data_IF_148208870212
#
_entry.id   IF_148208870212
#
_cell.length_a   1.000
_cell.length_b   1.000
_cell.length_c   1.000
_cell.angle_alpha   90.00
_cell.angle_beta   90.00
_cell.angle_gamma   90.00
#
_symmetry.space_group_name_H-M   'P 1'
#
loop_
_entity.id
_entity.type
_entity.pdbx_description
1 polymer ?
#
# COMPACT_ATOMS: atom_id res chain seq x y z
N UNK A 1 1.11 -2.93 14.72
CA UNK A 1 1.23 -4.16 14.00
C UNK A 1 0.27 -5.44 14.66
N UNK A 2 -0.47 -6.17 13.61
CA UNK A 2 -1.21 -7.43 14.00
C UNK A 2 -0.23 -8.21 14.76
N UNK A 3 -1.02 -9.21 15.89
CA UNK A 3 -0.16 -10.25 16.50
C UNK A 3 0.17 -11.51 15.26
N UNK A 4 0.71 -12.55 15.64
CA UNK A 4 0.78 -13.53 15.03
C UNK A 4 -0.31 -14.52 14.48
N UNK A 5 -1.64 -14.24 15.07
CA UNK A 5 -2.71 -14.45 14.32
C UNK A 5 -3.37 -13.66 13.85
N UNK A 6 -2.64 -12.95 13.14
CA UNK A 6 -3.70 -11.50 12.12
C UNK A 6 -4.42 -10.75 13.83
N UNK A 7 -4.57 -10.64 14.80
CA UNK A 7 -5.34 -9.27 15.07
C UNK A 7 -4.88 -8.60 15.42
N UNK A 8 -5.51 -7.16 15.37
CA UNK A 8 -4.74 -6.14 15.92
C UNK A 8 -6.08 -5.70 17.27
N UNK A 9 -5.52 -6.37 18.57
CA UNK A 9 -6.72 -6.02 19.47
C UNK A 9 -7.52 -7.50 19.20
N UNK A 10 -8.94 -6.39 19.44
CA UNK A 10 -10.35 -7.21 19.18
C UNK A 10 -10.62 -7.78 17.89
N UNK A 11 -9.78 -6.87 16.82
CA UNK A 11 -10.08 -6.84 15.31
C UNK A 11 -9.18 -8.03 14.31
N UNK A 12 -9.40 -8.30 13.45
CA UNK A 12 -8.72 -8.97 12.63
C UNK A 12 -8.81 -10.27 12.54
N UNK A 13 -7.37 -11.48 12.90
CA UNK A 13 -7.95 -12.99 12.75
C UNK A 13 -8.34 -13.41 11.34
N UNK A 14 -7.88 -15.07 11.45
CA UNK A 14 -8.68 -15.46 10.40
C UNK A 14 -10.13 -15.99 10.52
N UNK A 15 -10.91 -15.73 9.76
CA UNK A 15 -12.49 -16.27 10.34
C UNK A 15 -12.72 -16.93 8.87
N UNK A 16 -12.24 -17.90 8.03
CA UNK A 16 -12.28 -18.29 6.76
C UNK A 16 -12.93 -19.65 6.95
N UNK A 17 -13.29 -20.54 5.60
CA UNK A 17 -13.46 -21.58 5.42
C UNK A 17 -11.71 -22.48 6.10
N UNK A 18 -11.93 -23.89 6.38
CA UNK A 18 -11.11 -24.91 6.56
C UNK A 18 -9.86 -25.10 5.66
N UNK A 19 -11.04 -24.95 4.37
CA UNK A 19 -10.22 -25.14 2.79
C UNK A 19 -9.51 -23.96 2.59
N UNK A 20 -9.53 -23.00 3.19
CA UNK A 20 -8.57 -22.08 2.39
C UNK A 20 -7.36 -21.52 3.58
N UNK A 21 -7.42 -22.50 4.50
CA UNK A 21 -6.63 -22.57 5.57
C UNK A 21 -4.95 -22.67 5.04
N UNK A 22 -4.65 -23.70 4.82
CA UNK A 22 -3.25 -24.17 4.09
C UNK A 22 -2.99 -22.92 3.06
N UNK A 23 -3.78 -22.80 2.14
CA UNK A 23 -3.14 -21.52 1.11
C UNK A 23 -2.59 -20.35 1.65
N UNK A 24 -3.24 -19.70 2.37
CA UNK A 24 -3.31 -18.66 3.64
C UNK A 24 -2.24 -18.62 3.94
N UNK A 25 -1.86 -20.00 4.77
CA UNK A 25 -0.56 -20.11 5.19
C UNK A 25 0.45 -19.87 4.90
N UNK A 26 0.43 -20.78 3.22
CA UNK A 26 1.42 -20.70 1.87
C UNK A 26 1.76 -19.06 1.53
N UNK A 27 0.70 -18.43 1.11
CA UNK A 27 0.71 -17.12 1.35
C UNK A 27 1.74 -16.33 1.70
N UNK A 28 0.99 -16.18 3.82
CA UNK A 28 1.59 -15.52 4.62
C UNK A 28 3.47 -15.84 4.57
N UNK A 29 3.84 -17.57 4.49
CA UNK A 29 4.97 -17.60 4.12
C UNK A 29 6.25 -17.34 3.42
N UNK A 30 5.29 -17.24 2.01
CA UNK A 30 5.89 -16.53 1.07
C UNK A 30 5.98 -14.95 0.83
N UNK A 31 5.12 -14.14 1.41
CA UNK A 31 5.00 -12.84 1.67
C UNK A 31 6.42 -12.58 2.77
N UNK A 32 6.30 -13.45 3.90
CA UNK A 32 7.29 -13.08 4.72
C UNK A 32 8.42 -13.52 4.38
N UNK A 33 8.68 -14.50 3.57
CA UNK A 33 10.45 -14.18 2.83
C UNK A 33 10.61 -13.18 1.72
N UNK A 34 9.52 -12.74 0.93
CA UNK A 34 10.12 -11.44 -0.20
C UNK A 34 9.79 -10.63 0.29
N UNK A 35 8.84 -9.91 0.91
CA UNK A 35 9.19 -8.56 1.86
C UNK A 35 10.55 -7.86 2.18
N UNK A 36 11.54 -9.02 2.22
CA UNK A 36 12.61 -8.77 2.71
C UNK A 36 14.11 -8.99 1.38
N UNK A 37 13.17 -9.90 0.83
CA UNK A 37 14.52 -10.43 -0.27
C UNK A 37 14.80 -9.17 -1.12
N UNK A 38 16.11 -9.07 -1.25
CA UNK A 38 16.58 -8.01 -1.99
C UNK A 38 16.14 -8.12 -3.73
N UNK A 39 16.30 -8.93 -4.26
CA UNK A 39 16.18 -9.09 -5.98
C UNK A 39 14.59 -8.64 -6.26
N UNK A 40 13.49 -9.22 -5.21
CA UNK A 40 12.25 -9.14 -4.84
C UNK A 40 12.17 -7.55 -5.00
N UNK A 41 12.89 -7.02 -4.17
CA UNK A 41 12.67 -5.63 -3.65
C UNK A 41 13.14 -4.71 -4.75
N UNK A 42 14.30 -4.93 -5.11
CA UNK A 42 14.32 -4.39 -6.53
C UNK A 42 13.70 -4.70 -7.63
N UNK A 43 13.29 -5.41 -7.90
CA UNK A 43 12.10 -5.89 -9.11
C UNK A 43 10.72 -4.91 -8.80
N UNK A 44 10.25 -5.00 -7.37
CA UNK A 44 8.99 -4.35 -7.09
C UNK A 44 9.42 -2.36 -7.23
N UNK A 45 10.46 -1.88 -7.05
CA UNK A 45 11.03 -0.71 -7.13
C UNK A 45 11.08 -0.28 -8.57
N UNK A 46 11.90 -0.97 -9.27
CA UNK A 46 11.46 -0.89 -10.48
C UNK A 46 10.23 -0.95 -11.42
N UNK A 47 9.69 -1.97 -10.99
CA UNK A 47 8.20 -1.59 -11.54
C UNK A 47 7.31 -0.73 -10.60
N UNK A 48 7.48 0.08 -9.74
CA UNK A 48 7.21 1.05 -9.25
C UNK A 48 7.69 2.26 -9.94
N UNK A 49 9.06 2.57 -10.16
CA UNK A 49 9.41 3.41 -10.68
C UNK A 49 8.89 3.48 -12.32
N UNK A 50 8.90 2.51 -13.10
CA UNK A 50 8.89 2.45 -14.52
C UNK A 50 7.82 2.05 -15.41
N UNK A 51 6.82 1.70 -14.49
CA UNK A 51 5.56 1.30 -14.69
C UNK A 51 4.53 1.98 -14.33
N UNK A 52 4.54 2.21 -12.69
CA UNK A 52 3.35 2.53 -12.03
C UNK A 52 3.73 4.25 -12.32
N UNK A 53 5.19 4.91 -12.62
CA UNK A 53 5.53 5.93 -12.09
C UNK A 53 5.31 6.73 -11.30
N UNK A 54 5.86 5.91 -9.85
CA UNK A 54 6.14 6.48 -8.65
C UNK A 54 7.14 7.14 -8.46
N UNK A 55 7.62 8.46 -7.39
CA UNK A 55 6.97 8.87 -6.42
C UNK A 55 5.92 9.79 -6.99
N UNK A 56 4.77 9.33 -6.88
CA UNK A 56 3.38 10.22 -7.03
C UNK A 56 3.93 11.77 -6.32
N UNK A 57 3.83 13.30 -6.95
CA UNK A 57 4.06 14.41 -6.08
C UNK A 57 2.94 14.54 -4.69
N UNK A 58 3.63 15.68 -4.51
CA UNK A 58 3.03 16.36 -3.68
C UNK A 58 2.67 17.41 -4.16
N UNK A 59 1.14 17.94 -4.21
CA UNK A 59 1.00 18.97 -5.26
C UNK A 59 0.20 20.06 -4.17
N UNK A 60 0.51 21.09 -3.66
CA UNK A 60 0.08 22.46 -3.18
C UNK A 60 -1.19 22.97 -4.13
N UNK A 61 -2.30 22.86 -3.25
CA UNK A 61 -3.62 23.07 -3.81
C UNK A 61 -3.61 24.95 -3.44
N UNK A 62 -2.76 25.80 -4.12
CA UNK A 62 -3.32 27.23 -3.53
C UNK A 62 -4.85 28.24 -3.23
N UNK A 63 -5.12 27.62 -4.47
CA UNK A 63 -6.28 27.79 -4.54
C UNK A 63 -7.43 27.76 -3.39
N UNK A 64 -7.55 26.21 -3.28
CA UNK A 64 -8.03 25.61 -2.18
C UNK A 64 -7.57 26.31 -0.68
N UNK A 65 -6.22 26.33 -0.16
CA UNK A 65 -5.56 27.03 0.64
C UNK A 65 -6.14 28.76 0.98
N UNK A 66 -6.43 29.31 -0.01
CA UNK A 66 -7.04 30.67 -0.35
C UNK A 66 -8.00 30.58 0.35
N UNK A 67 -9.20 29.52 -0.37
CA UNK A 67 -10.31 29.56 -0.61
C UNK A 67 -11.03 29.89 1.01
N UNK A 68 -10.26 28.25 1.52
CA UNK A 68 -10.51 27.71 3.24
C UNK A 68 -9.92 28.90 4.60
N UNK A 69 -9.07 29.66 3.92
CA UNK A 69 -8.38 30.63 4.81
C UNK A 69 -8.23 30.18 5.95
N UNK A 70 -7.43 28.72 5.73
CA UNK A 70 -6.59 27.90 7.18
C UNK A 70 -5.59 27.75 6.41
N UNK A 71 -5.72 25.96 6.81
CA UNK A 71 -4.36 25.45 6.93
C UNK A 71 -3.82 25.18 4.83
N UNK A 72 -2.47 25.53 5.02
CA UNK A 72 -1.96 24.52 3.78
C UNK A 72 -2.63 23.53 3.03
N UNK A 73 -2.82 23.49 2.23
CA UNK A 73 -3.44 22.37 1.49
C UNK A 73 -2.29 21.26 0.47
N UNK A 74 -1.97 20.19 0.84
CA UNK A 74 -1.33 19.37 0.12
C UNK A 74 -1.79 17.85 -0.25
N UNK A 75 -1.87 17.62 -1.97
CA UNK A 75 -2.60 16.48 -2.38
C UNK A 75 -1.63 15.74 -2.82
N UNK A 76 -1.04 14.75 -2.27
CA UNK A 76 -0.32 13.68 -2.38
C UNK A 76 -1.41 12.78 -3.90
N UNK A 77 -0.44 13.09 -4.71
CA UNK A 77 -1.32 12.70 -6.19
C UNK A 77 -1.11 11.19 -6.88
N UNK A 78 -1.78 10.53 -5.58
CA UNK A 78 -1.83 9.15 -6.00
C UNK A 78 -2.97 8.83 -7.75
N UNK A 79 -3.28 9.58 -7.54
CA UNK A 79 -3.93 9.78 -9.11
C UNK A 79 -3.49 9.89 -10.52
N UNK A 80 -2.07 10.33 -10.47
CA UNK A 80 -0.96 10.05 -11.69
C UNK A 80 -0.63 9.03 -11.82
N UNK A 81 -0.75 7.37 -10.34
CA UNK A 81 -0.19 7.02 -11.11
C UNK A 81 -0.76 6.09 -12.16
N UNK A 82 -0.20 5.00 -12.86
CA UNK A 82 -0.48 4.39 -13.86
C UNK A 82 -1.97 3.76 -13.69
N UNK A 83 -3.03 3.73 -14.75
CA UNK A 83 -4.25 3.06 -14.05
C UNK A 83 -5.52 4.21 -13.24
N UNK A 84 -4.14 5.48 -12.62
CA UNK A 84 -5.44 6.66 -12.33
C UNK A 84 -5.34 5.98 -10.65
N UNK A 85 -5.32 5.07 -9.97
CA UNK A 85 -5.40 5.17 -8.51
C UNK A 85 -4.07 4.47 -7.78
N UNK A 86 -4.34 4.22 -6.29
CA UNK A 86 -3.24 4.31 -5.34
C UNK A 86 -3.34 2.57 -5.53
N UNK A 87 -4.38 1.71 -6.22
CA UNK A 87 -4.65 0.75 -6.11
C UNK A 87 -3.14 -0.35 -6.46
N UNK A 88 -2.76 0.23 -7.80
CA UNK A 88 -1.59 -0.64 -8.20
C UNK A 88 -0.07 -0.60 -7.86
#
# INVERSE_FOLDING_TARGET
MPNAEGHFGPYGGIFVAETLMEPLDELREAYERFKSDPDFQAEFDRDLAHYVGRPSPLYHAERWSRELGGAQIYLKREDLNHTGAHKI
#
